data_IF_614076153121
#
_entry.id   IF_614076153121
#
_cell.length_a   1.000
_cell.length_b   1.000
_cell.length_c   1.000
_cell.angle_alpha   90.00
_cell.angle_beta   90.00
_cell.angle_gamma   90.00
#
_symmetry.space_group_name_H-M   'P 1'
#
loop_
_entity.id
_entity.type
_entity.pdbx_description
1 polymer ?
#
# COMPACT_ATOMS: atom_id res chain seq x y z
N UNK A 1 -25.80 -8.17 2.55
CA UNK A 1 -26.72 -7.32 1.52
C UNK A 1 -26.20 -5.64 1.51
N UNK A 2 -25.51 -5.68 2.47
CA UNK A 2 -24.39 -4.06 2.72
C UNK A 2 -23.50 -4.03 1.91
N UNK A 3 -22.78 -5.42 1.66
CA UNK A 3 -21.15 -5.52 0.66
C UNK A 3 -21.54 -5.39 -0.91
N UNK A 4 -22.62 -5.24 -1.15
CA UNK A 4 -23.12 -4.94 -2.51
C UNK A 4 -22.62 -3.62 -3.10
N UNK A 5 -23.75 -2.92 -2.12
CA UNK A 5 -23.19 -1.41 -2.73
C UNK A 5 -22.01 -0.78 -2.35
N UNK A 6 -20.76 -0.90 -1.59
CA UNK A 6 -19.19 -0.88 -1.32
C UNK A 6 -18.52 -0.64 -2.50
N UNK A 7 -18.68 -0.94 -3.64
CA UNK A 7 -17.75 -0.65 -4.13
C UNK A 7 -17.91 0.42 -4.99
N UNK A 8 -19.27 1.12 -5.55
CA UNK A 8 -20.08 1.85 -5.98
C UNK A 8 -19.73 3.29 -4.99
N UNK A 9 -19.64 3.04 -3.45
CA UNK A 9 -19.26 3.54 -2.55
C UNK A 9 -18.22 4.11 -2.22
N UNK A 10 -17.23 3.16 -2.83
CA UNK A 10 -15.40 3.65 -2.43
C UNK A 10 -15.91 4.57 -4.01
N UNK A 11 -15.97 4.04 -4.92
CA UNK A 11 -16.01 5.02 -6.16
C UNK A 11 -16.20 6.45 -6.22
N UNK A 12 -17.42 6.57 -5.84
CA UNK A 12 -18.25 7.98 -5.44
C UNK A 12 -17.32 9.22 -4.31
N UNK A 13 -16.42 8.56 -3.62
CA UNK A 13 -15.68 9.40 -2.77
C UNK A 13 -14.89 10.08 -3.37
N UNK A 14 -14.77 11.53 -2.69
CA UNK A 14 -13.67 12.31 -3.31
C UNK A 14 -13.18 13.26 -2.46
N UNK A 15 -13.35 12.81 -0.66
CA UNK A 15 -13.25 13.73 0.31
C UNK A 15 -12.48 12.73 1.22
N UNK A 16 -11.71 12.88 2.24
CA UNK A 16 -11.40 12.31 4.03
C UNK A 16 -12.33 12.16 4.49
N UNK A 17 -13.42 13.17 4.47
CA UNK A 17 -14.61 12.68 5.23
C UNK A 17 -15.68 11.84 4.94
N UNK A 18 -15.53 11.12 3.70
CA UNK A 18 -16.23 9.96 2.86
C UNK A 18 -15.66 8.89 3.69
N UNK A 19 -13.68 8.91 3.43
CA UNK A 19 -13.38 7.62 4.05
C UNK A 19 -13.49 7.54 5.18
N UNK A 20 -13.49 8.75 5.96
CA UNK A 20 -13.98 8.56 7.80
C UNK A 20 -14.72 7.82 7.73
N UNK A 21 -16.35 8.34 6.78
CA UNK A 21 -17.30 7.39 7.13
C UNK A 21 -17.44 5.98 6.63
N UNK A 22 -16.70 5.82 5.93
CA UNK A 22 -16.53 4.64 5.35
C UNK A 22 -16.11 3.48 5.86
N UNK A 23 -14.71 4.20 6.31
CA UNK A 23 -13.75 3.48 7.73
C UNK A 23 -14.36 3.05 8.79
N UNK A 24 -15.42 3.68 9.04
CA UNK A 24 -16.06 3.70 10.48
C UNK A 24 -17.16 2.59 10.06
N UNK A 25 -17.40 2.22 8.76
CA UNK A 25 -18.83 1.47 7.73
C UNK A 25 -17.75 -0.38 8.35
N UNK A 26 -17.06 0.20 7.66
CA UNK A 26 -15.70 -1.16 7.28
C UNK A 26 -15.78 -1.76 8.86
N UNK A 27 -15.03 -1.37 9.81
CA UNK A 27 -15.16 -1.37 10.98
C UNK A 27 -16.39 -2.23 11.58
N UNK A 28 -17.32 -1.48 11.61
CA UNK A 28 -19.35 -1.64 11.73
C UNK A 28 -19.81 -3.06 11.66
N UNK A 29 -19.17 -3.31 10.18
CA UNK A 29 -19.67 -4.54 9.53
C UNK A 29 -18.47 -5.55 9.58
N UNK A 30 -17.60 -5.47 10.46
CA UNK A 30 -16.87 -6.55 10.19
C UNK A 30 -15.84 -6.89 8.71
N UNK A 31 -15.93 -5.55 8.09
CA UNK A 31 -14.82 -6.20 6.55
C UNK A 31 -13.70 -5.69 6.67
N UNK A 32 -13.58 -5.49 7.90
CA UNK A 32 -11.85 -4.79 7.84
C UNK A 32 -11.11 -6.34 8.27
N UNK A 33 -12.07 -7.63 8.46
CA UNK A 33 -11.29 -9.00 8.24
C UNK A 33 -11.23 -9.35 7.04
N UNK A 34 -11.84 -9.03 6.04
CA UNK A 34 -12.11 -9.34 4.57
C UNK A 34 -11.09 -9.75 3.58
N UNK A 35 -10.32 -9.95 2.82
CA UNK A 35 -8.70 -9.50 2.33
C UNK A 35 -9.64 -8.82 1.13
N UNK A 36 -10.83 -8.99 0.84
CA UNK A 36 -11.47 -8.38 -0.73
C UNK A 36 -11.66 -6.68 -0.42
N UNK A 37 -12.30 -6.74 0.46
CA UNK A 37 -13.21 -5.50 1.14
C UNK A 37 -11.95 -4.22 1.66
N UNK A 38 -11.17 -5.10 2.10
CA UNK A 38 -9.65 -4.10 2.62
C UNK A 38 -8.71 -3.66 1.33
N UNK A 39 -9.00 -4.54 0.20
CA UNK A 39 -7.94 -4.15 -1.12
C UNK A 39 -8.84 -3.34 -1.49
N UNK A 40 -10.03 -3.14 -2.02
CA UNK A 40 -11.04 -2.31 -2.54
C UNK A 40 -10.85 -1.07 -1.81
N UNK A 41 -11.27 -1.29 -0.94
CA UNK A 41 -11.23 0.51 0.01
C UNK A 41 -10.03 0.76 0.13
N UNK A 42 -9.33 -0.10 0.33
CA UNK A 42 -7.25 0.71 0.00
C UNK A 42 -7.31 1.57 -1.50
N UNK A 43 -7.83 0.62 -2.77
CA UNK A 43 -7.83 0.85 -3.82
C UNK A 43 -8.59 2.61 -4.08
N UNK A 44 -9.76 2.88 -3.11
CA UNK A 44 -10.27 3.98 -3.49
C UNK A 44 -9.70 4.89 -2.38
N UNK A 45 -9.56 4.84 -1.35
CA UNK A 45 -8.54 5.66 -0.27
C UNK A 45 -7.31 6.04 -0.89
N UNK A 46 -6.50 5.49 -1.60
CA UNK A 46 -5.09 5.74 -1.65
C UNK A 46 -5.36 7.00 -3.15
N UNK A 47 -6.45 6.84 -4.04
CA UNK A 47 -6.85 7.94 -5.18
C UNK A 47 -7.37 9.07 -4.32
N UNK A 48 -7.56 9.07 -3.05
CA UNK A 48 -8.11 10.67 -2.47
C UNK A 48 -6.89 10.94 -1.23
N UNK A 49 -6.30 9.91 -0.22
CA UNK A 49 -4.76 10.48 0.48
C UNK A 49 -4.38 9.19 0.54
N UNK A 50 -2.91 9.07 0.01
CA UNK A 50 -2.20 8.24 0.44
C UNK A 50 -1.72 7.52 1.62
N UNK A 51 -1.80 8.94 2.94
CA UNK A 51 -1.41 9.08 3.94
C UNK A 51 -2.51 8.03 4.53
N UNK A 52 -4.54 8.68 4.25
CA UNK A 52 -5.22 7.99 5.04
C UNK A 52 -5.35 6.05 4.79
N UNK A 53 -4.98 5.85 3.73
CA UNK A 53 -5.15 4.83 3.23
C UNK A 53 -4.03 3.90 3.71
N UNK A 54 -2.21 4.41 4.52
CA UNK A 54 -1.31 3.98 5.11
C UNK A 54 -1.94 3.80 6.23
N UNK A 55 -2.86 4.91 7.15
CA UNK A 55 -3.12 4.77 8.23
C UNK A 55 -4.25 3.84 8.80
N UNK A 56 -4.85 3.45 7.59
CA UNK A 56 -5.99 2.41 7.74
C UNK A 56 -5.52 0.77 7.49
N UNK A 57 -4.37 0.99 6.38
CA UNK A 57 -3.60 -0.63 6.94
C UNK A 57 -2.61 -0.66 8.16
N UNK A 58 -1.99 0.26 8.62
CA UNK A 58 -1.57 0.49 9.96
C UNK A 58 -2.93 -0.25 11.42
N UNK A 59 -4.00 0.36 11.35
CA UNK A 59 -4.92 0.26 12.01
C UNK A 59 -5.38 -1.17 11.49
N UNK A 60 -5.44 -2.03 10.76
CA UNK A 60 -6.11 -3.49 10.58
C UNK A 60 -5.67 -4.17 11.63
N UNK A 61 -6.80 -5.12 12.11
CA UNK A 61 -6.97 -5.70 13.11
C UNK A 61 -6.21 -7.60 12.82
N UNK A 62 -5.89 -7.54 10.90
CA UNK A 62 -5.62 -8.98 10.43
C UNK A 62 -3.95 -8.53 9.76
N UNK A 63 -3.28 -9.37 9.45
CA UNK A 63 -2.18 -9.44 8.36
C UNK A 63 -2.82 -8.93 6.67
N UNK A 64 -2.62 -7.56 6.60
CA UNK A 64 -2.89 -7.07 4.79
C UNK A 64 -2.87 -8.37 4.11
N UNK A 65 -3.85 -8.45 2.93
CA UNK A 65 -2.99 -9.54 2.02
C UNK A 65 -2.14 -8.09 1.15
N UNK A 66 -1.04 -9.54 0.41
CA UNK A 66 0.36 -8.59 -0.78
C UNK A 66 -0.51 -8.04 -1.79
N UNK A 67 -1.50 -7.94 -1.97
CA UNK A 67 -2.00 -7.03 -2.79
C UNK A 67 -2.23 -5.56 -2.36
N UNK A 68 -3.09 -5.36 -0.92
CA UNK A 68 -3.26 -3.99 -0.56
C UNK A 68 -1.22 -3.44 -0.17
N UNK A 69 -0.71 -3.94 -0.28
CA UNK A 69 0.88 -3.48 0.27
C UNK A 69 1.03 -3.06 -1.18
N UNK A 70 1.03 -3.82 -2.11
CA UNK A 70 1.39 -3.53 -3.57
C UNK A 70 0.35 -2.10 -4.03
N UNK A 71 -0.55 -2.01 -4.08
CA UNK A 71 -1.46 -0.63 -3.98
C UNK A 71 -0.68 0.59 -3.38
N UNK A 72 -0.43 0.37 -1.89
CA UNK A 72 0.12 1.54 -1.53
C UNK A 72 1.66 1.91 -1.48
N UNK A 73 2.49 0.91 -2.25
CA UNK A 73 3.87 1.39 -2.51
C UNK A 73 3.60 1.19 -3.95
N UNK A 74 2.84 1.09 -5.05
CA UNK A 74 2.47 1.64 -6.28
C UNK A 74 2.42 3.11 -6.07
N UNK A 75 1.71 3.40 -5.24
CA UNK A 75 0.91 5.02 -4.76
C UNK A 75 2.00 5.96 -4.78
N UNK A 76 2.60 5.79 -3.33
CA UNK A 76 3.89 6.23 -3.27
C UNK A 76 5.25 6.35 -3.99
N UNK A 77 5.32 5.25 -4.55
CA UNK A 77 6.22 4.97 -5.86
C UNK A 77 6.15 6.23 -7.06
N UNK A 78 4.76 6.63 -7.40
CA UNK A 78 4.70 7.68 -8.70
C UNK A 78 4.26 8.72 -7.52
N UNK A 79 4.62 9.31 -6.09
CA UNK A 79 4.08 10.60 -5.28
C UNK A 79 5.32 10.87 -5.04
N UNK A 80 5.29 12.56 -4.47
CA UNK A 80 6.44 13.21 -3.99
C UNK A 80 7.57 12.23 -3.05
N UNK A 81 6.98 10.96 -2.25
CA UNK A 81 7.28 10.79 -1.13
C UNK A 81 7.50 9.10 -1.75
N UNK A 82 8.66 9.09 -2.81
CA UNK A 82 9.02 7.44 -3.26
C UNK A 82 9.78 7.10 -1.97
N UNK A 83 10.58 7.75 -0.93
CA UNK A 83 11.28 6.87 -0.10
C UNK A 83 10.08 5.97 0.66
N UNK A 84 9.20 6.67 1.26
CA UNK A 84 7.87 6.04 1.99
C UNK A 84 7.73 4.45 1.52
N UNK A 85 7.49 4.53 -0.30
CA UNK A 85 7.20 3.06 -0.84
C UNK A 85 8.42 1.63 -0.68
N UNK A 86 9.56 2.50 -0.06
CA UNK A 86 10.77 1.92 -0.23
C UNK A 86 10.70 0.84 1.47
N UNK A 87 10.13 1.66 2.51
CA UNK A 87 9.88 1.64 3.51
C UNK A 87 9.00 0.56 3.76
N UNK A 88 7.70 0.64 3.09
CA UNK A 88 7.00 -0.52 3.11
C UNK A 88 7.37 -1.68 2.94
N UNK A 89 8.34 -1.38 1.53
CA UNK A 89 8.98 -2.70 1.06
C UNK A 89 9.95 -3.59 1.80
N UNK A 90 10.25 -2.85 3.17
CA UNK A 90 11.02 -2.81 3.98
C UNK A 90 10.20 -3.74 5.08
N UNK A 91 9.41 -3.21 5.31
CA UNK A 91 8.14 -3.80 6.39
C UNK A 91 8.08 -4.88 5.92
N UNK A 92 7.01 -4.79 4.35
CA UNK A 92 6.74 -6.21 3.70
C UNK A 92 7.35 -7.05 4.33
N UNK A 93 8.73 -7.55 3.42
CA UNK A 93 9.88 -8.35 3.89
C UNK A 93 10.44 -8.29 5.33
N UNK A 94 9.99 -7.81 6.54
CA UNK A 94 10.21 -7.75 7.74
C UNK A 94 9.20 -8.90 8.55
N UNK A 95 7.89 -8.65 7.73
CA UNK A 95 6.90 -9.35 8.23
C UNK A 95 6.99 -11.20 7.61
N UNK A 96 7.48 -11.08 6.66
CA UNK A 96 8.38 -12.41 6.14
C UNK A 96 7.06 -12.78 5.36
N UNK A 97 6.30 -11.18 4.54
CA UNK A 97 5.55 -11.75 3.26
C UNK A 97 6.13 -11.38 2.08
N UNK A 98 6.21 -12.99 1.22
CA UNK A 98 6.94 -12.63 0.32
C UNK A 98 6.41 -11.88 -0.63
N UNK A 99 7.03 -10.55 -1.63
CA UNK A 99 6.63 -9.98 -2.49
C UNK A 99 6.77 -11.07 -3.99
N UNK A 100 5.73 -10.36 -4.91
CA UNK A 100 5.66 -10.59 -6.25
C UNK A 100 6.23 -10.21 -7.57
N UNK A 101 6.08 -10.97 -8.53
CA UNK A 101 6.31 -9.97 -10.01
C UNK A 101 6.07 -8.57 -9.80
N UNK A 102 4.86 -8.26 -9.30
CA UNK A 102 4.02 -6.95 -9.34
C UNK A 102 4.82 -5.65 -8.27
N UNK A 103 5.06 -6.60 -7.34
CA UNK A 103 6.13 -5.58 -6.22
C UNK A 103 7.52 -4.79 -6.56
N UNK A 104 8.06 -5.45 -6.91
CA UNK A 104 9.20 -4.94 -7.40
C UNK A 104 9.46 -4.10 -8.54
N UNK A 105 8.45 -3.86 -9.56
CA UNK A 105 8.65 -2.75 -10.38
C UNK A 105 8.47 -1.30 -9.83
N UNK A 106 7.88 -1.67 -8.78
CA UNK A 106 7.36 -0.28 -8.34
C UNK A 106 8.25 0.55 -7.06
N UNK A 107 9.38 -0.97 -6.76
CA UNK A 107 9.82 -0.41 -5.71
C UNK A 107 11.39 0.20 -6.57
N UNK A 108 11.63 -0.71 -7.94
CA UNK A 108 13.06 -0.29 -8.86
C UNK A 108 12.56 1.28 -9.40
N UNK A 109 10.91 1.45 -9.46
CA UNK A 109 10.85 3.18 -9.85
C UNK A 109 11.15 3.90 -9.04
N UNK A 110 10.47 3.09 -7.37
CA UNK A 110 11.38 4.09 -5.91
C UNK A 110 12.45 4.31 -5.93
N UNK A 111 13.17 3.46 -6.34
CA UNK A 111 14.53 3.43 -6.04
C UNK A 111 15.54 4.62 -7.10
N UNK A 112 15.01 4.24 -8.07
CA UNK A 112 15.41 5.65 -9.55
C UNK A 112 14.61 6.94 -9.11
N UNK A 113 13.75 6.94 -8.65
CA UNK A 113 13.56 8.29 -7.53
C UNK A 113 14.03 8.45 -6.69
N UNK A 114 14.24 7.75 -5.73
CA UNK A 114 15.10 8.82 -4.44
C UNK A 114 16.60 8.82 -4.96
N UNK A 115 16.80 7.84 -5.45
CA UNK A 115 18.99 8.22 -6.23
C UNK A 115 18.79 9.58 -6.89
N UNK A 116 17.30 9.86 -7.72
CA UNK A 116 17.49 11.59 -7.81
C UNK A 116 17.32 12.53 -7.54
N UNK A 117 16.62 12.55 -6.50
CA UNK A 117 16.45 13.07 -5.57
C UNK A 117 17.47 13.65 -3.67
N UNK A 118 18.04 12.35 -4.16
CA UNK A 118 18.79 12.06 -2.78
C UNK A 118 19.93 11.14 -3.39
N UNK A 119 21.38 11.58 -3.58
CA UNK A 119 22.20 10.76 -3.60
C UNK A 119 22.91 9.90 -2.66
N UNK A 120 22.21 10.04 -1.18
CA UNK A 120 22.62 8.80 0.04
C UNK A 120 21.06 8.04 0.40
N UNK A 121 20.47 7.88 -0.66
CA UNK A 121 19.43 6.95 -0.44
C UNK A 121 19.49 5.71 -0.79
N UNK A 122 20.32 5.65 -1.87
CA UNK A 122 20.98 4.72 -2.33
C UNK A 122 21.25 3.06 -1.67
N UNK A 123 21.74 3.16 -0.97
CA UNK A 123 22.37 2.52 -0.19
C UNK A 123 21.69 1.55 0.48
N UNK A 124 20.32 2.01 1.24
CA UNK A 124 19.35 1.29 1.76
C UNK A 124 18.35 0.61 0.62
N UNK A 125 17.97 1.35 -0.74
CA UNK A 125 17.21 1.05 -1.48
C UNK A 125 18.17 -0.25 -2.91
N UNK A 126 19.47 -0.08 -2.50
CA UNK A 126 20.26 -1.03 -3.38
C UNK A 126 20.47 -2.26 -2.72
N UNK A 127 20.47 -2.46 -1.39
CA UNK A 127 20.94 -3.41 -0.19
C UNK A 127 19.42 -4.57 -0.67
N UNK A 128 18.42 -3.84 -0.35
CA UNK A 128 17.02 -3.81 -0.38
C UNK A 128 16.67 -5.08 -1.54
N UNK A 129 17.24 -4.18 -3.05
CA UNK A 129 16.70 -4.75 -4.22
C UNK A 129 17.53 -5.73 -4.47
N UNK A 130 18.73 -5.83 -4.52
CA UNK A 130 20.02 -6.98 -4.63
C UNK A 130 19.63 -8.27 -3.30
N UNK A 131 19.41 -8.07 -2.39
CA UNK A 131 19.08 -9.51 -1.59
C UNK A 131 17.24 -10.06 -2.68
N UNK A 132 16.91 -9.54 -3.06
CA UNK A 132 15.74 -9.66 -3.46
C UNK A 132 15.62 -10.67 -5.08
N UNK A 133 16.53 -10.10 -5.87
CA UNK A 133 17.21 -10.52 -7.20
C UNK A 133 18.17 -11.71 -7.13
N UNK A 134 18.49 -11.96 -5.96
CA UNK A 134 19.48 -13.01 -6.05
C UNK A 134 18.63 -14.67 -4.78
N UNK A 135 17.41 -14.03 -4.63
CA UNK A 135 16.37 -15.32 -3.85
C UNK A 135 15.40 -15.80 -5.09
N UNK A 136 15.69 -15.14 -6.30
CA UNK A 136 15.16 -16.32 -7.16
C UNK A 136 15.84 -16.99 -8.00
N UNK A 137 17.22 -17.17 -7.65
CA UNK A 137 17.37 -18.48 -8.58
C UNK A 137 17.63 -19.92 -7.37
#
# INVERSE_FOLDING_TARGET
MISRFLPSLFHQSKTTTHLLQIHSLVIKTALDHDPFSISSFLLSACSISIEFARSFLNDLPVVPPLFAWNVIIREYSKSPYPIEALKLFSELHRLGIRSDNFTFPFVLKACGRCSRLREGCTLLAMKLVCKCTCSTK
#
